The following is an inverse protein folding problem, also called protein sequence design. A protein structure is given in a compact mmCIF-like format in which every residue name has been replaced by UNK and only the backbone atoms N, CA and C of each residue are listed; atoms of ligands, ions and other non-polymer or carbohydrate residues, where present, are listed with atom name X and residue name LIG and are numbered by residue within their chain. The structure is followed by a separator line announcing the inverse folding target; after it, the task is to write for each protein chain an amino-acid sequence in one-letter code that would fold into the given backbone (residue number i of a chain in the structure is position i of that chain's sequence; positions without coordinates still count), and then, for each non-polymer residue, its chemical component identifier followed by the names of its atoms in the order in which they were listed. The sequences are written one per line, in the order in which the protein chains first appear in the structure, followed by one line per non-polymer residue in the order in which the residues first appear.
data_IF_464040866557
#
_entry.id   IF_464040866557
#
_cell.length_a   1.000
_cell.length_b   1.000
_cell.length_c   1.000
_cell.angle_alpha   90.00
_cell.angle_beta   90.00
_cell.angle_gamma   90.00
#
_symmetry.space_group_name_H-M   'P 1'
#
loop_
_entity.id
_entity.type
_entity.pdbx_description
1 polymer ?
#
# COMPACT_ATOMS: atom_id res chain seq x y z
N UNK A 1 31.88 -30.91 2.62
CA UNK A 1 30.92 -29.47 2.31
C UNK A 1 30.32 -29.64 1.80
N UNK A 2 28.68 -29.63 2.65
CA UNK A 2 27.44 -29.72 1.55
C UNK A 2 26.98 -28.52 1.48
N UNK A 3 26.86 -28.02 0.26
CA UNK A 3 26.20 -26.33 0.45
C UNK A 3 24.68 -26.59 0.24
N UNK A 4 24.24 -26.78 1.21
CA UNK A 4 22.87 -26.90 0.88
C UNK A 4 22.47 -25.30 0.75
N UNK A 5 21.87 -25.09 -0.14
CA UNK A 5 21.15 -24.34 -1.29
C UNK A 5 19.95 -24.56 -0.48
N UNK A 6 19.27 -24.15 0.46
CA UNK A 6 17.59 -24.23 1.09
C UNK A 6 17.44 -23.01 0.20
N UNK A 7 17.02 -23.51 -1.14
CA UNK A 7 16.44 -22.28 -1.38
C UNK A 7 14.65 -22.22 -1.05
N UNK A 8 14.68 -21.80 -0.11
CA UNK A 8 13.21 -21.51 0.59
C UNK A 8 12.64 -20.27 -0.49
N UNK A 9 11.79 -20.56 -1.53
CA UNK A 9 10.52 -19.67 -2.18
C UNK A 9 9.48 -20.27 -1.68
N UNK A 10 9.72 -19.58 -0.06
CA UNK A 10 8.40 -19.12 0.82
C UNK A 10 7.41 -18.58 -0.38
N UNK A 11 6.61 -18.51 -1.00
CA UNK A 11 5.23 -17.77 -1.87
C UNK A 11 4.99 -17.06 -0.54
N UNK A 12 4.67 -16.42 -0.03
CA UNK A 12 4.00 -15.57 0.93
C UNK A 12 2.80 -15.01 -0.13
N UNK A 13 1.48 -15.89 0.82
CA UNK A 13 0.49 -15.43 0.22
C UNK A 13 0.37 -14.64 1.28
N UNK A 14 0.72 -13.16 1.24
CA UNK A 14 0.25 -12.07 1.77
C UNK A 14 -1.24 -11.70 1.12
N UNK A 15 -2.02 -12.37 1.67
CA UNK A 15 -3.82 -11.96 1.25
C UNK A 15 -4.01 -10.98 2.68
N UNK A 16 -3.35 -10.04 2.46
CA UNK A 16 -3.76 -8.24 3.16
C UNK A 16 -4.51 -8.26 1.94
N UNK A 17 -5.85 -8.56 2.09
CA UNK A 17 -7.03 -8.09 1.49
C UNK A 17 -6.55 -7.12 0.13
N UNK A 18 -6.19 -7.56 -1.29
CA UNK A 18 -6.93 -6.74 -2.16
C UNK A 18 -8.67 -7.20 -2.46
N UNK A 19 -9.44 -6.52 -1.55
CA UNK A 19 -10.57 -6.32 -1.39
C UNK A 19 -10.86 -4.86 -2.12
N UNK A 20 -11.08 -5.34 -2.98
CA UNK A 20 -12.03 -3.91 -4.20
C UNK A 20 -13.09 -4.60 -4.13
N UNK A 21 -14.00 -4.45 -2.84
CA UNK A 21 -14.97 -4.48 -2.85
C UNK A 21 -15.63 -3.33 -1.11
N UNK A 22 -16.82 -2.70 -1.28
CA UNK A 22 -17.27 -2.09 -0.32
C UNK A 22 -16.58 -0.55 -0.38
N UNK A 23 -17.11 0.43 -0.58
CA UNK A 23 -17.01 1.58 -0.39
C UNK A 23 -18.17 1.75 0.71
N UNK A 24 -17.92 1.80 1.96
CA UNK A 24 -18.47 2.06 3.20
C UNK A 24 -18.05 1.48 4.25
N UNK A 25 -17.43 2.62 5.43
CA UNK A 25 -17.23 1.52 6.90
C UNK A 25 -15.83 2.08 7.88
N UNK A 26 -16.38 3.18 8.36
CA UNK A 26 -15.58 3.34 9.41
C UNK A 26 -15.09 2.01 10.10
N UNK A 27 -14.16 1.27 9.95
CA UNK A 27 -13.36 -0.09 10.40
C UNK A 27 -12.82 0.20 11.70
N UNK A 28 -13.14 0.48 12.90
CA UNK A 28 -12.37 0.56 13.94
C UNK A 28 -10.90 -0.28 13.47
N UNK A 29 -9.76 0.59 13.76
CA UNK A 29 -8.83 0.47 13.78
C UNK A 29 -7.70 -0.71 15.14
N UNK A 30 -8.46 -1.36 15.67
CA UNK A 30 -8.11 -2.29 16.64
C UNK A 30 -7.53 -3.58 16.53
N UNK A 31 -6.54 -3.56 16.45
CA UNK A 31 -5.49 -5.11 16.53
C UNK A 31 -4.38 -4.89 14.94
N UNK A 32 -4.58 -3.76 14.36
CA UNK A 32 -3.17 -4.00 13.15
C UNK A 32 -1.87 -3.38 14.10
N UNK A 33 -1.47 -4.54 14.12
CA UNK A 33 0.21 -4.48 14.85
C UNK A 33 0.65 -4.82 13.54
N UNK A 34 1.28 -2.86 13.31
CA UNK A 34 2.20 -2.66 12.57
C UNK A 34 3.83 -3.51 12.19
N UNK A 35 3.95 -3.92 11.23
CA UNK A 35 4.99 -4.77 11.26
C UNK A 35 6.52 -5.10 12.07
N UNK A 36 6.42 -3.26 12.57
CA UNK A 36 7.46 -2.86 13.59
C UNK A 36 7.15 -3.02 15.06
N UNK A 37 5.75 -3.68 15.41
CA UNK A 37 5.27 -3.92 16.71
C UNK A 37 5.55 -5.49 16.89
N UNK A 38 5.56 -6.16 15.62
CA UNK A 38 5.71 -7.59 15.95
C UNK A 38 7.40 -7.29 15.60
N UNK A 39 8.09 -6.70 15.32
CA UNK A 39 9.70 -7.56 15.37
C UNK A 39 10.27 -6.75 16.49
N UNK A 40 9.26 -6.04 17.54
CA UNK A 40 9.87 -5.50 19.01
C UNK A 40 9.19 -6.53 19.63
N UNK A 41 9.01 -7.82 19.17
CA UNK A 41 8.66 -9.02 20.38
C UNK A 41 9.81 -9.85 19.71
N UNK A 42 10.79 -10.05 19.08
CA UNK A 42 11.93 -10.59 18.51
C UNK A 42 12.82 -10.62 19.40
N UNK A 43 13.64 -11.41 20.11
CA UNK A 43 14.75 -10.78 20.62
C UNK A 43 15.96 -10.63 19.88
N UNK A 44 16.11 -9.73 19.30
CA UNK A 44 17.24 -8.78 19.06
C UNK A 44 18.50 -8.24 19.22
N UNK A 45 19.88 -7.98 18.87
CA UNK A 45 20.72 -8.10 19.45
C UNK A 45 20.68 -6.40 19.10
N UNK A 46 21.91 -6.16 19.44
CA UNK A 46 22.18 -4.49 19.45
C UNK A 46 22.63 -3.57 18.86
N UNK A 47 23.39 -5.46 16.77
CA UNK A 47 23.13 -4.53 15.78
C UNK A 47 21.88 -4.39 14.89
N UNK A 48 21.45 -5.50 15.44
CA UNK A 48 20.08 -5.60 14.50
C UNK A 48 19.21 -4.26 15.54
N UNK A 49 19.04 -4.00 16.41
CA UNK A 49 18.07 -3.00 17.08
C UNK A 49 18.91 -1.50 16.52
N UNK A 50 20.07 -1.00 16.30
CA UNK A 50 20.72 -0.23 15.37
C UNK A 50 20.02 -0.53 14.08
N UNK A 51 19.94 -1.62 13.37
CA UNK A 51 19.68 -1.31 12.12
C UNK A 51 18.31 -0.76 11.37
N UNK A 52 17.29 -1.32 12.43
CA UNK A 52 15.67 -1.06 12.74
C UNK A 52 15.75 0.26 12.91
N UNK A 53 16.24 0.91 13.65
CA UNK A 53 16.54 2.05 14.15
C UNK A 53 16.54 3.32 12.99
N UNK A 54 17.86 2.73 12.10
CA UNK A 54 17.96 3.51 10.97
C UNK A 54 16.66 3.37 9.84
N UNK A 55 16.49 2.32 9.38
CA UNK A 55 15.46 1.68 8.61
C UNK A 55 13.70 2.57 9.09
N UNK A 56 13.86 2.91 10.14
CA UNK A 56 12.61 3.63 11.04
C UNK A 56 13.02 5.01 10.66
N UNK A 57 14.27 5.77 11.03
CA UNK A 57 14.23 6.93 10.26
C UNK A 57 13.87 7.42 9.05
N UNK A 58 14.64 6.12 8.32
CA UNK A 58 14.94 6.68 6.64
C UNK A 58 13.20 6.47 6.57
N UNK A 59 12.40 5.49 6.97
CA UNK A 59 10.88 6.31 6.53
C UNK A 59 10.00 7.21 7.11
N UNK A 60 10.36 7.38 8.52
CA UNK A 60 10.24 8.36 8.68
C UNK A 60 9.90 9.93 7.45
N UNK A 61 11.38 9.81 6.98
CA UNK A 61 11.68 11.20 6.28
C UNK A 61 10.90 10.31 4.64
N UNK A 62 10.52 9.40 4.38
CA UNK A 62 9.76 9.35 3.03
C UNK A 62 8.41 9.78 3.17
N UNK A 63 7.85 9.03 4.67
CA UNK A 63 6.56 9.77 4.88
C UNK A 63 5.96 10.82 4.37
N UNK A 64 6.55 11.94 4.51
CA UNK A 64 6.82 13.21 4.69
C UNK A 64 6.43 13.79 3.08
N UNK A 65 7.53 12.98 2.58
CA UNK A 65 7.06 12.94 0.76
C UNK A 65 6.11 12.36 0.16
N UNK A 66 5.71 11.43 0.65
CA UNK A 66 4.41 10.65 0.50
C UNK A 66 2.98 11.16 0.68
N UNK A 67 3.45 11.87 1.79
CA UNK A 67 1.93 12.79 2.45
C UNK A 67 1.61 13.91 1.54
N UNK A 68 2.57 14.69 0.36
CA UNK A 68 2.45 15.70 -0.57
C UNK A 68 1.99 15.08 -1.32
N UNK A 69 2.32 14.06 -1.92
CA UNK A 69 2.11 13.55 -3.65
C UNK A 69 0.87 13.16 -3.27
N UNK A 70 0.34 12.33 -2.02
CA UNK A 70 -1.18 11.95 -1.66
C UNK A 70 -1.93 12.88 -1.92
N UNK A 71 -1.78 14.60 -1.31
CA UNK A 71 -2.41 15.47 -1.41
C UNK A 71 -2.92 16.11 -3.08
N UNK A 72 -1.66 16.33 -3.63
CA UNK A 72 -1.38 16.79 -5.04
C UNK A 72 -2.51 15.55 -6.04
N UNK A 73 -2.82 14.55 -5.39
CA UNK A 73 -2.92 13.31 -6.20
C UNK A 73 -4.35 13.19 -5.94
N UNK A 74 -4.99 13.46 -4.82
CA UNK A 74 -6.18 12.96 -4.43
C UNK A 74 -6.91 14.89 -4.98
N UNK A 75 -6.37 16.01 -4.85
CA UNK A 75 -6.91 16.93 -5.83
C UNK A 75 -7.14 16.89 -7.47
N UNK A 76 -5.95 16.38 -7.96
CA UNK A 76 -6.13 15.95 -9.20
C UNK A 76 -7.31 14.77 -9.74
N UNK A 77 -7.40 14.04 -8.59
CA UNK A 77 -8.64 13.26 -9.19
C UNK A 77 -10.23 13.49 -8.46
N UNK A 78 -9.96 14.93 -7.52
CA UNK A 78 -11.56 15.68 -7.99
C UNK A 78 -11.61 16.37 -8.73
N UNK A 79 -11.06 17.50 -9.11
CA UNK A 79 -10.67 18.33 -10.31
C UNK A 79 -11.27 17.38 -11.88
N UNK A 80 -10.32 16.46 -11.75
CA UNK A 80 -10.17 15.52 -13.11
C UNK A 80 -11.98 15.11 -13.17
N UNK A 81 -12.81 14.47 -12.15
CA UNK A 81 -13.86 13.93 -11.75
C UNK A 81 -15.09 14.94 -11.81
N UNK A 82 -14.89 16.38 -12.21
CA UNK A 82 -16.01 17.40 -12.27
C UNK A 82 -16.57 17.17 -13.77
N UNK A 83 -17.65 17.14 -14.17
CA UNK A 83 -17.77 17.09 -15.19
C UNK A 83 -18.35 18.52 -15.55
N UNK A 84 -17.74 18.92 -16.59
CA UNK A 84 -18.29 20.59 -17.12
C UNK A 84 -20.03 20.38 -17.85
N UNK A 85 -20.55 20.44 -17.24
CA UNK A 85 -22.41 20.84 -17.60
C UNK A 85 -22.59 21.15 -18.60
N UNK A 86 -22.27 22.24 -18.97
CA UNK A 86 -22.87 23.26 -20.21
C UNK A 86 -22.55 22.02 -21.33
N UNK A 87 -21.29 21.33 -21.31
CA UNK A 87 -21.44 20.20 -22.45
C UNK A 87 -22.91 19.61 -22.73
N UNK A 88 -23.16 19.15 -21.68
CA UNK A 88 -24.36 18.23 -21.56
C UNK A 88 -25.75 18.57 -21.72
N UNK A 89 -25.65 20.01 -21.30
CA UNK A 89 -27.01 20.76 -21.81
C UNK A 89 -26.85 21.57 -22.76
N UNK A 90 -28.22 20.94 -23.56
CA UNK A 90 -28.81 22.13 -24.24
C UNK A 90 -29.86 23.18 -23.71
N UNK A 91 -30.03 23.88 -24.78
CA UNK A 91 -31.19 24.89 -23.88
C UNK A 91 -32.92 23.74 -23.53
N UNK A 92 -32.83 23.12 -24.21
CA UNK A 92 -34.16 22.37 -23.63
C UNK A 92 -33.87 20.84 -22.86
N UNK A 93 -32.93 20.44 -23.27
CA UNK A 93 -32.53 19.03 -22.83
C UNK A 93 -31.39 18.67 -22.51
N UNK A 94 -30.85 17.58 -21.75
CA UNK A 94 -29.62 17.14 -21.17
C UNK A 94 -29.17 15.55 -21.53
N UNK A 95 -27.69 15.76 -22.16
CA UNK A 95 -27.40 14.58 -23.14
C UNK A 95 -26.93 13.55 -21.92
N UNK A 96 -27.42 12.83 -21.84
CA UNK A 96 -27.49 11.68 -20.88
C UNK A 96 -26.22 10.69 -21.15
N UNK A 97 -26.73 10.24 -22.82
CA UNK A 97 -25.50 9.33 -23.58
C UNK A 97 -24.42 9.95 -23.52
N UNK A 98 -23.76 11.38 -23.81
CA UNK A 98 -22.63 12.26 -22.97
C UNK A 98 -22.05 12.13 -21.94
N UNK A 99 -23.04 12.58 -21.40
CA UNK A 99 -22.57 12.01 -19.73
C UNK A 99 -22.21 10.96 -19.26
N UNK A 100 -22.99 10.41 -19.66
CA UNK A 100 -22.35 8.64 -19.09
C UNK A 100 -21.39 8.30 -19.52
N UNK A 101 -21.03 8.46 -21.19
CA UNK A 101 -19.99 8.28 -21.79
C UNK A 101 -18.43 9.05 -21.45
N UNK A 102 -18.75 10.57 -20.61
CA UNK A 102 -17.31 11.13 -20.24
C UNK A 102 -17.18 10.12 -18.47
N UNK A 103 -18.16 10.60 -17.88
CA UNK A 103 -17.79 9.97 -16.77
C UNK A 103 -17.30 8.44 -16.37
N UNK A 104 -17.65 7.79 -17.70
CA UNK A 104 -17.03 6.24 -17.70
C UNK A 104 -15.55 6.44 -17.94
N UNK A 105 -15.26 7.66 -18.94
CA UNK A 105 -13.75 7.55 -19.25
C UNK A 105 -12.67 8.13 -17.88
N UNK A 106 -13.58 9.35 -17.02
CA UNK A 106 -13.20 9.84 -16.18
C UNK A 106 -12.76 8.44 -15.11
N UNK A 107 -13.98 7.83 -14.67
CA UNK A 107 -13.48 6.78 -13.86
C UNK A 107 -12.54 5.76 -14.30
N UNK A 108 -12.33 5.43 -15.57
CA UNK A 108 -11.42 4.40 -16.11
C UNK A 108 -9.93 5.01 -15.66
N UNK A 109 -9.90 6.36 -16.08
CA UNK A 109 -8.52 7.35 -15.86
C UNK A 109 -8.42 7.37 -13.99
N UNK A 110 -9.22 7.50 -13.55
CA UNK A 110 -9.32 7.31 -12.29
C UNK A 110 -8.80 6.00 -11.33
N UNK A 111 -9.36 4.76 -12.18
CA UNK A 111 -9.05 3.51 -11.82
C UNK A 111 -7.56 3.10 -12.01
N UNK A 112 -7.07 3.50 -12.94
CA UNK A 112 -6.00 3.16 -13.59
C UNK A 112 -4.73 4.07 -12.53
N UNK A 113 -4.83 5.36 -12.22
CA UNK A 113 -4.29 6.09 -11.35
C UNK A 113 -4.47 5.23 -9.94
N UNK A 114 -5.37 4.85 -9.23
CA UNK A 114 -5.33 4.40 -8.02
C UNK A 114 -4.75 3.01 -8.18
N UNK A 115 -4.52 2.37 -9.41
CA UNK A 115 -3.88 0.91 -9.52
C UNK A 115 -2.55 0.92 -9.34
N UNK A 116 -2.00 2.11 -10.43
CA UNK A 116 -0.73 2.91 -10.46
C UNK A 116 0.09 3.34 -9.07
N UNK A 117 -0.46 3.90 -7.79
CA UNK A 117 -0.17 3.87 -6.75
C UNK A 117 -0.45 2.23 -5.64
N UNK A 118 -1.27 1.79 -6.26
CA UNK A 118 -1.26 0.45 -5.22
C UNK A 118 -0.30 -0.54 -5.47
N UNK A 119 0.36 -0.37 -6.74
CA UNK A 119 1.51 -1.09 -7.25
C UNK A 119 2.52 -0.18 -6.67
N UNK A 120 2.79 1.27 -6.47
CA UNK A 120 3.83 1.73 -5.54
C UNK A 120 4.14 1.28 -4.41
N UNK A 121 3.07 0.97 -3.91
CA UNK A 121 2.46 0.17 -2.49
C UNK A 121 3.02 -0.51 -1.60
N UNK A 122 2.75 -1.51 -3.19
CA UNK A 122 3.06 -3.41 -3.07
C UNK A 122 4.81 -3.51 -3.00
N UNK A 123 5.23 -2.34 -4.11
CA UNK A 123 7.01 -2.51 -4.32
C UNK A 123 7.51 -2.02 -2.98
N UNK A 124 6.99 -0.66 -2.54
CA UNK A 124 7.71 -0.09 -1.17
C UNK A 124 7.37 -1.01 0.05
N UNK A 125 6.06 -1.92 -0.09
CA UNK A 125 6.23 -3.10 1.24
C UNK A 125 6.70 -3.99 0.87
N UNK A 126 6.87 -4.63 -0.13
CA UNK A 126 7.93 -5.88 -0.52
C UNK A 126 9.63 -5.38 -0.48
N UNK A 127 10.07 -4.34 -0.61
CA UNK A 127 11.20 -3.60 -0.08
C UNK A 127 11.50 -3.14 0.94
N UNK A 128 10.62 -3.17 1.88
CA UNK A 128 10.64 -2.68 3.71
C UNK A 128 10.39 -3.71 3.84
N UNK A 129 10.00 -5.05 3.42
CA UNK A 129 10.04 -6.67 3.76
C UNK A 129 11.34 -7.23 3.46
N UNK A 130 11.70 -6.99 2.50
CA UNK A 130 13.26 -7.47 1.89
C UNK A 130 14.41 -7.25 3.05
N UNK A 131 14.39 -5.64 3.72
CA UNK A 131 15.09 -5.16 4.27
C UNK A 131 14.98 -6.06 5.28
N UNK A 132 13.81 -5.66 6.36
CA UNK A 132 13.59 -6.62 7.59
C UNK A 132 14.23 -7.44 7.38
N UNK A 133 14.15 -8.47 6.58
CA UNK A 133 14.38 -10.16 6.19
C UNK A 133 16.04 -10.37 6.60
N UNK A 134 16.50 -9.43 5.80
CA UNK A 134 18.10 -9.12 5.10
C UNK A 134 18.81 -8.97 7.21
N UNK A 135 18.00 -8.11 8.05
CA UNK A 135 18.87 -7.69 9.18
C UNK A 135 18.33 -9.08 10.24
N UNK A 136 17.41 -9.97 9.86
CA UNK A 136 16.83 -11.00 11.09
C UNK A 136 17.46 -11.89 10.35
N UNK A 137 18.20 -13.35 11.91
CA UNK A 137 18.31 -14.19 11.64
C UNK A 137 17.21 -15.21 11.26
N UNK A 138 17.74 -16.47 11.04
CA UNK A 138 16.44 -17.55 10.26
C UNK A 138 15.50 -17.96 11.25
N UNK A 139 15.57 -18.26 12.61
CA UNK A 139 14.70 -18.26 13.57
C UNK A 139 14.02 -17.37 14.11
N UNK A 140 14.57 -15.94 13.77
CA UNK A 140 13.96 -14.72 13.96
C UNK A 140 13.22 -14.12 12.74
N UNK A 141 12.95 -14.79 11.96
CA UNK A 141 12.22 -15.08 10.48
C UNK A 141 11.11 -15.84 11.06
N UNK A 142 10.86 -16.86 11.16
CA UNK A 142 10.41 -17.72 11.55
C UNK A 142 9.07 -17.63 12.77
N UNK A 143 9.70 -17.05 13.81
CA UNK A 143 9.31 -16.39 15.12
C UNK A 143 8.12 -15.16 14.17
N UNK A 144 8.70 -14.38 13.49
CA UNK A 144 8.04 -13.06 12.62
C UNK A 144 6.96 -13.49 12.56
N UNK A 145 7.35 -14.73 11.15
CA UNK A 145 6.32 -15.34 10.23
C UNK A 145 4.73 -16.09 11.17
N UNK A 146 5.36 -16.81 12.38
CA UNK A 146 4.36 -16.77 13.36
C UNK A 146 3.28 -15.73 13.97
N UNK A 147 4.00 -14.76 14.19
CA UNK A 147 3.55 -13.47 15.11
C UNK A 147 2.87 -12.51 13.54
N UNK A 148 3.05 -12.86 12.70
CA UNK A 148 1.84 -12.47 11.69
C UNK A 148 0.77 -13.32 11.55
N UNK A 149 0.39 -14.43 11.45
CA UNK A 149 -0.68 -15.06 11.69
C UNK A 149 -1.25 -14.58 12.31
N UNK A 150 -1.03 -14.33 13.56
CA UNK A 150 -2.32 -14.37 14.45
C UNK A 150 -3.22 -13.05 14.66
#
# INVERSE_FOLDING_TARGET
MNKMIVALLVIFGLTMAISAEGMNGKGKHENRAGIYKLIQQLDLDVEQKKAFKVLKQKRKASIQIDKEERKAMREAMREGMKPDMEIFMSSNTFDKVAFKKEMRKKFNATKELRNARRAKMVEKRASTMEKIFNILSPKQREKLIELSKK
#
